data_IF_358272351714
#
_entry.id   IF_358272351714
#
_cell.length_a   1.000
_cell.length_b   1.000
_cell.length_c   1.000
_cell.angle_alpha   90.00
_cell.angle_beta   90.00
_cell.angle_gamma   90.00
#
_symmetry.space_group_name_H-M   'P 1'
#
loop_
_entity.id
_entity.type
_entity.pdbx_description
1 polymer ?
#
# COMPACT_ATOMS: atom_id res chain seq x y z
N UNK A 1 6.74 32.51 -4.55
CA UNK A 1 5.98 30.92 -4.74
C UNK A 1 7.28 30.00 -4.30
N UNK A 2 7.22 28.86 -3.50
CA UNK A 2 8.21 27.89 -3.41
C UNK A 2 8.14 26.87 -4.63
N UNK A 3 8.84 26.75 -5.59
CA UNK A 3 8.90 25.61 -6.59
C UNK A 3 9.06 24.34 -6.02
N UNK A 4 8.16 23.28 -5.89
CA UNK A 4 7.92 21.95 -5.46
C UNK A 4 9.33 21.59 -6.54
N UNK A 5 10.62 20.91 -6.30
CA UNK A 5 11.11 19.92 -6.66
C UNK A 5 10.19 18.76 -7.32
N UNK A 6 10.75 18.26 -8.51
CA UNK A 6 10.09 16.84 -9.19
C UNK A 6 11.14 16.13 -8.45
N UNK A 7 10.04 14.35 -9.08
CA UNK A 7 10.52 13.57 -8.35
C UNK A 7 12.03 13.04 -9.15
N UNK A 8 12.34 13.67 -9.90
CA UNK A 8 13.68 13.29 -10.91
C UNK A 8 14.88 14.29 -10.33
N UNK A 9 14.13 15.39 -9.86
CA UNK A 9 15.12 16.54 -9.28
C UNK A 9 15.84 15.96 -7.81
N UNK A 10 14.65 15.50 -6.86
CA UNK A 10 15.01 14.73 -5.72
C UNK A 10 16.09 13.51 -6.07
N UNK A 11 15.93 12.86 -7.22
CA UNK A 11 16.59 11.74 -7.89
C UNK A 11 18.45 11.86 -7.92
N UNK A 12 18.51 13.13 -8.81
CA UNK A 12 19.51 13.67 -8.91
C UNK A 12 20.23 14.16 -8.03
N UNK A 13 19.82 14.34 -6.89
CA UNK A 13 20.30 14.84 -5.56
C UNK A 13 21.27 13.51 -4.72
N UNK A 14 20.81 12.68 -4.58
CA UNK A 14 21.51 11.09 -4.33
C UNK A 14 22.32 10.52 -5.27
N UNK A 15 22.30 10.69 -6.34
CA UNK A 15 23.52 10.11 -6.95
C UNK A 15 24.84 10.76 -7.05
N UNK A 16 25.32 11.73 -6.65
CA UNK A 16 26.59 12.42 -6.59
C UNK A 16 26.88 11.96 -5.19
N UNK A 17 27.60 11.09 -4.73
CA UNK A 17 27.96 10.06 -3.82
C UNK A 17 29.14 11.56 -2.99
N UNK A 18 28.87 12.46 -2.23
CA UNK A 18 28.90 13.22 -1.00
C UNK A 18 27.62 14.14 -0.29
N UNK A 19 27.15 13.54 0.64
CA UNK A 19 26.28 14.08 1.17
C UNK A 19 26.70 14.18 2.79
N UNK A 20 27.59 14.94 3.24
CA UNK A 20 28.08 15.04 4.49
C UNK A 20 26.76 15.37 5.37
N UNK A 21 26.77 14.28 6.01
CA UNK A 21 25.79 14.27 7.41
C UNK A 21 25.66 15.51 8.00
N UNK A 22 24.65 16.62 7.26
CA UNK A 22 24.85 17.88 7.96
C UNK A 22 23.77 17.80 9.35
N UNK A 23 23.10 18.78 9.85
CA UNK A 23 22.09 19.15 11.22
C UNK A 23 21.04 17.45 11.01
N UNK A 24 21.34 16.71 11.81
CA UNK A 24 19.96 15.77 11.98
C UNK A 24 18.56 15.90 12.02
N UNK A 25 18.28 17.44 12.31
CA UNK A 25 17.03 17.85 12.23
C UNK A 25 16.84 18.21 11.45
N UNK A 26 17.76 18.63 10.25
CA UNK A 26 17.36 19.14 8.39
C UNK A 26 17.28 17.69 8.02
N UNK A 27 17.95 16.81 8.17
CA UNK A 27 18.13 15.51 7.27
C UNK A 27 16.63 14.56 8.04
N UNK A 28 16.67 14.74 9.12
CA UNK A 28 14.83 13.56 9.82
C UNK A 28 13.59 14.68 8.87
N UNK A 29 13.73 15.66 8.32
CA UNK A 29 12.46 16.19 7.78
C UNK A 29 12.02 16.13 6.66
N UNK A 30 13.94 16.00 5.92
CA UNK A 30 13.53 15.73 4.71
C UNK A 30 13.51 14.21 4.29
N UNK A 31 14.12 13.26 4.87
CA UNK A 31 13.45 11.57 5.64
C UNK A 31 12.00 11.40 5.71
N UNK A 32 11.46 12.06 6.69
CA UNK A 32 9.88 12.33 6.37
C UNK A 32 9.16 12.84 5.07
N UNK A 33 9.84 14.17 4.89
CA UNK A 33 8.98 14.67 3.20
C UNK A 33 9.14 13.19 2.24
N UNK A 34 10.05 12.94 2.02
CA UNK A 34 10.89 11.40 1.31
C UNK A 34 9.73 10.34 1.75
N UNK A 35 9.56 9.95 2.99
CA UNK A 35 8.71 8.74 2.89
C UNK A 35 6.84 9.23 2.58
N UNK A 36 6.68 10.61 2.97
CA UNK A 36 5.63 10.80 2.72
C UNK A 36 5.05 10.44 1.18
N UNK A 37 5.92 11.25 -0.14
CA UNK A 37 5.99 11.11 -1.23
C UNK A 37 5.73 9.83 -1.57
N UNK A 38 7.05 9.08 -1.05
CA UNK A 38 6.90 7.36 -1.46
C UNK A 38 5.24 6.48 -0.85
N UNK A 39 4.99 7.00 0.11
CA UNK A 39 3.36 6.67 0.40
C UNK A 39 2.23 7.10 -0.49
N UNK A 40 2.37 7.94 -1.39
CA UNK A 40 1.68 8.90 -1.75
C UNK A 40 1.56 8.12 -3.50
N UNK A 41 3.36 8.10 -3.64
CA UNK A 41 3.38 7.58 -5.11
C UNK A 41 2.67 5.98 -5.08
N UNK A 42 3.00 5.18 -3.86
CA UNK A 42 3.14 3.59 -4.02
C UNK A 42 1.63 3.33 -3.30
N UNK A 43 0.36 4.04 -4.09
CA UNK A 43 -0.63 3.21 -3.78
C UNK A 43 -1.09 1.91 -5.25
N UNK A 44 -0.08 1.03 -4.07
CA UNK A 44 0.14 -0.33 -4.44
C UNK A 44 -1.31 -0.76 -4.68
N UNK A 45 -2.01 -1.16 -5.50
CA UNK A 45 -3.22 -1.72 -5.61
C UNK A 45 -3.20 -3.52 -4.91
N UNK A 46 -3.69 -3.57 -3.68
CA UNK A 46 -3.28 -5.19 -3.37
C UNK A 46 -3.92 -6.08 -4.76
N UNK A 47 -2.71 -7.23 -4.52
CA UNK A 47 -3.24 -8.18 -5.40
C UNK A 47 -4.70 -8.58 -5.30
N UNK A 48 -4.92 -8.72 -3.70
CA UNK A 48 -6.41 -9.13 -3.29
C UNK A 48 -7.15 -8.09 -4.16
N UNK A 49 -6.95 -6.65 -4.20
CA UNK A 49 -7.89 -6.13 -4.83
C UNK A 49 -8.43 -5.93 -6.57
N UNK A 50 -7.72 -6.64 -7.11
CA UNK A 50 -8.06 -7.37 -8.28
C UNK A 50 -8.72 -8.13 -7.87
N UNK A 51 -9.16 -9.00 -7.15
CA UNK A 51 -10.37 -10.50 -7.12
C UNK A 51 -11.49 -9.56 -6.13
N UNK A 52 -11.07 -8.35 -5.87
CA UNK A 52 -12.22 -7.33 -4.96
C UNK A 52 -13.74 -7.93 -5.57
N UNK A 53 -14.17 -7.85 -6.30
CA UNK A 53 -15.63 -8.49 -7.40
C UNK A 53 -15.68 -10.02 -6.51
N UNK A 54 -14.85 -10.94 -6.74
CA UNK A 54 -15.03 -12.11 -6.61
C UNK A 54 -14.98 -12.57 -5.23
N UNK A 55 -14.79 -11.91 -4.35
CA UNK A 55 -13.99 -12.00 -2.96
C UNK A 55 -15.34 -11.67 -1.81
N UNK A 56 -15.80 -10.63 -2.84
CA UNK A 56 -17.50 -9.81 -1.88
C UNK A 56 -18.69 -11.02 -2.33
N UNK A 57 -18.14 -11.63 -3.91
CA UNK A 57 -19.58 -12.41 -4.09
C UNK A 57 -19.27 -13.50 -3.14
N UNK A 58 -18.57 -14.35 -2.56
CA UNK A 58 -17.97 -15.11 -2.35
C UNK A 58 -18.69 -14.78 -0.69
N UNK A 59 -18.30 -13.47 0.20
CA UNK A 59 -18.51 -13.03 1.31
C UNK A 59 -20.11 -12.86 1.52
N UNK A 60 -20.70 -12.55 0.48
CA UNK A 60 -22.41 -12.19 0.10
C UNK A 60 -22.72 -13.45 0.35
N UNK A 61 -22.34 -14.87 0.30
CA UNK A 61 -22.60 -16.00 0.26
C UNK A 61 -22.30 -16.78 1.33
N UNK A 62 -21.77 -15.97 2.18
CA UNK A 62 -21.45 -16.46 3.48
C UNK A 62 -19.92 -17.12 3.74
N UNK A 63 -19.18 -16.95 2.86
CA UNK A 63 -17.75 -17.68 2.70
C UNK A 63 -16.54 -16.93 3.84
N UNK A 64 -16.34 -18.09 4.92
CA UNK A 64 -15.32 -17.73 5.78
C UNK A 64 -14.22 -17.52 5.18
N UNK A 65 -13.08 -17.06 6.12
CA UNK A 65 -12.15 -16.54 6.17
C UNK A 65 -10.86 -17.33 5.04
N UNK A 66 -11.15 -18.47 5.95
CA UNK A 66 -10.65 -19.78 5.23
C UNK A 66 -10.58 -20.35 4.05
N UNK A 67 -11.75 -19.90 3.74
CA UNK A 67 -12.53 -20.57 2.35
C UNK A 67 -11.94 -19.46 1.22
N UNK A 68 -12.40 -18.08 1.62
CA UNK A 68 -11.82 -17.04 1.12
C UNK A 68 -10.10 -17.14 0.46
N UNK A 69 -9.40 -17.51 1.56
CA UNK A 69 -7.89 -18.02 1.90
C UNK A 69 -7.63 -19.22 0.56
N UNK A 70 -8.51 -20.60 0.78
CA UNK A 70 -8.33 -21.06 -0.12
C UNK A 70 -8.36 -20.96 -1.26
N UNK A 71 -9.26 -20.04 -1.62
CA UNK A 71 -10.22 -20.18 -3.27
C UNK A 71 -8.98 -19.07 -3.94
N UNK A 72 -8.25 -18.28 -2.95
CA UNK A 72 -6.90 -17.33 -3.67
C UNK A 72 -5.72 -17.88 -3.88
N UNK A 73 -5.58 -19.25 -3.13
CA UNK A 73 -4.64 -19.84 -3.19
C UNK A 73 -4.88 -20.98 -4.54
N UNK A 74 -6.03 -21.12 -5.04
CA UNK A 74 -6.25 -21.82 -5.75
C UNK A 74 -6.58 -21.03 -7.39
N UNK A 75 -6.39 -19.45 -7.17
CA UNK A 75 -5.92 -18.27 -8.22
C UNK A 75 -4.96 -18.07 -8.31
N UNK A 76 -3.81 -19.16 -7.39
CA UNK A 76 -2.48 -18.89 -7.48
C UNK A 76 -1.93 -17.22 -6.52
N UNK A 77 -2.31 -16.70 -6.03
CA UNK A 77 -2.50 -15.42 -5.21
C UNK A 77 -1.75 -16.17 -3.95
N UNK A 78 -0.55 -16.35 -3.46
CA UNK A 78 0.35 -16.30 -2.38
C UNK A 78 -0.02 -15.37 -1.40
N UNK A 79 -0.78 -14.89 -0.51
CA UNK A 79 -1.26 -14.52 0.90
C UNK A 79 -1.37 -14.94 1.92
N UNK A 80 -0.93 -14.03 3.32
CA UNK A 80 -1.07 -14.76 4.73
C UNK A 80 -2.78 -15.22 5.10
N UNK A 81 -3.10 -15.98 5.57
CA UNK A 81 -4.43 -15.81 5.90
C UNK A 81 -5.14 -14.54 7.20
N UNK A 82 -4.08 -14.03 7.93
CA UNK A 82 -4.58 -12.68 8.51
C UNK A 82 -4.55 -11.30 7.26
N UNK A 83 -4.00 -11.40 5.92
CA UNK A 83 -4.42 -10.91 5.23
C UNK A 83 -5.75 -10.98 4.12
N UNK A 84 -6.36 -11.88 4.06
CA UNK A 84 -7.35 -11.94 3.96
C UNK A 84 -8.16 -11.27 5.13
N UNK A 85 -8.41 -11.93 6.31
CA UNK A 85 -9.16 -10.95 7.24
C UNK A 85 -8.94 -9.62 7.14
N UNK A 86 -7.89 -8.59 7.37
CA UNK A 86 -7.63 -7.78 7.05
C UNK A 86 -7.94 -7.24 6.03
N UNK A 87 -8.05 -7.71 4.99
CA UNK A 87 -8.78 -7.02 3.71
C UNK A 87 -10.43 -7.21 3.68
N UNK A 88 -11.13 -8.45 4.76
CA UNK A 88 -12.10 -8.34 4.60
C UNK A 88 -12.93 -7.49 5.57
N UNK A 89 -12.18 -7.30 6.70
CA UNK A 89 -13.05 -6.13 7.69
C UNK A 89 -12.49 -4.71 6.97
N UNK A 90 -12.03 -4.63 6.33
CA UNK A 90 -11.61 -2.78 5.67
C UNK A 90 -12.75 -2.79 4.83
N UNK A 91 -13.00 -4.23 4.30
CA UNK A 91 -14.57 -4.16 3.27
C UNK A 91 -15.95 -4.17 3.70
N UNK A 92 -16.20 -4.79 5.13
CA UNK A 92 -17.01 -5.03 5.93
C UNK A 92 -17.54 -3.79 6.25
N UNK A 93 -17.02 -2.37 6.21
CA UNK A 93 -17.13 -1.26 7.30
C UNK A 93 -16.95 -0.50 5.93
N UNK A 94 -17.28 -0.82 4.63
CA UNK A 94 -17.70 0.11 3.77
C UNK A 94 -18.96 -0.17 2.89
N UNK A 95 -19.24 -1.77 3.32
CA UNK A 95 -20.32 -2.08 2.47
C UNK A 95 -21.82 -1.85 3.66
N UNK A 96 -21.41 -1.52 4.79
CA UNK A 96 -22.67 -0.42 5.84
C UNK A 96 -22.95 0.93 5.83
N UNK A 97 -21.78 1.86 5.03
CA UNK A 97 -22.18 3.17 4.93
C UNK A 97 -22.91 2.93 3.27
N UNK A 98 -23.08 2.62 2.44
CA UNK A 98 -24.23 2.30 1.19
C UNK A 98 -25.46 2.43 1.19
#
# INVERSE_FOLDING_TARGET
MAKKLTLDELYKVRRRGKLEFGDAKEELIEVRKAKTIRHKTLVHISKLDKYAFQLRSLIKVGASVTELHFWLQAQGVECARSTVYRWRKKHEKKDEEQ
#
